data_IF_054833368494
#
_entry.id   IF_054833368494
#
_cell.length_a   1.000
_cell.length_b   1.000
_cell.length_c   1.000
_cell.angle_alpha   90.00
_cell.angle_beta   90.00
_cell.angle_gamma   90.00
#
_symmetry.space_group_name_H-M   'P 1'
#
loop_
_entity.id
_entity.type
_entity.pdbx_description
1 polymer ?
#
# COMPACT_ATOMS: atom_id res chain seq x y z
N UNK A 1 18.03 11.80 -10.53
CA UNK A 1 17.66 11.95 -9.06
C UNK A 1 16.66 11.45 -8.78
N UNK A 2 16.52 10.39 -8.00
CA UNK A 2 15.56 9.72 -7.03
C UNK A 2 14.26 10.01 -6.70
N UNK A 3 13.27 10.35 -7.22
CA UNK A 3 11.97 11.04 -6.76
C UNK A 3 11.30 10.59 -5.42
N UNK A 4 11.90 11.58 -4.26
CA UNK A 4 11.63 11.17 -2.85
C UNK A 4 10.29 10.84 -2.30
N UNK A 5 9.25 10.79 -3.07
CA UNK A 5 7.81 9.94 -3.06
C UNK A 5 7.42 8.37 -3.06
N UNK A 6 8.23 7.81 -3.45
CA UNK A 6 7.61 6.41 -3.95
C UNK A 6 7.92 5.45 -2.39
N UNK A 7 6.82 4.74 -2.03
CA UNK A 7 7.19 3.97 -1.13
C UNK A 7 7.89 3.04 -1.27
N UNK A 8 9.04 2.58 -0.19
CA UNK A 8 9.93 1.81 -0.41
C UNK A 8 9.30 0.32 0.57
N UNK A 9 9.48 -0.61 -0.86
CA UNK A 9 9.15 -1.75 -0.28
C UNK A 9 10.12 -2.46 1.06
N UNK A 10 9.39 -3.41 1.69
CA UNK A 10 10.55 -4.02 2.72
C UNK A 10 11.21 -4.78 2.61
N UNK A 11 11.00 -5.30 1.29
CA UNK A 11 11.88 -6.50 0.42
C UNK A 11 12.93 -5.77 0.01
N UNK A 12 13.00 -4.58 -0.85
CA UNK A 12 14.44 -3.29 -0.80
C UNK A 12 15.19 -2.97 0.90
N UNK A 13 14.29 -2.98 1.42
CA UNK A 13 14.89 -2.86 3.15
C UNK A 13 15.96 -3.69 3.48
N UNK A 14 15.09 -5.08 3.27
CA UNK A 14 15.86 -6.18 3.69
C UNK A 14 16.90 -6.37 2.92
N UNK A 15 17.25 -6.52 1.74
CA UNK A 15 18.00 -6.18 0.52
C UNK A 15 18.97 -5.65 1.45
N UNK A 16 18.89 -4.05 1.45
CA UNK A 16 19.44 -3.02 1.62
C UNK A 16 20.55 -3.19 2.96
N UNK A 17 19.96 -3.80 3.75
CA UNK A 17 20.53 -4.48 5.24
C UNK A 17 21.53 -5.25 4.71
N UNK A 18 21.17 -6.58 3.70
CA UNK A 18 22.41 -7.32 4.13
C UNK A 18 23.53 -6.47 3.15
N UNK A 19 23.30 -6.17 2.07
CA UNK A 19 24.48 -5.31 1.49
C UNK A 19 25.36 -4.64 1.97
N UNK A 20 24.56 -3.54 3.28
CA UNK A 20 25.48 -3.02 4.15
C UNK A 20 26.39 -3.94 5.42
N UNK A 21 25.53 -4.90 5.81
CA UNK A 21 26.03 -5.95 6.85
C UNK A 21 27.48 -6.58 5.99
N UNK A 22 27.61 -6.79 5.11
CA UNK A 22 28.41 -7.25 4.10
C UNK A 22 29.74 -6.22 4.00
N UNK A 23 28.98 -4.84 3.24
CA UNK A 23 29.31 -3.74 3.02
C UNK A 23 30.60 -3.34 4.39
N UNK A 24 30.22 -3.53 5.29
CA UNK A 24 30.79 -2.38 6.85
C UNK A 24 31.12 -4.10 7.73
N UNK A 25 31.36 -5.12 6.96
CA UNK A 25 31.86 -6.42 7.83
C UNK A 25 31.31 -6.99 9.16
N UNK A 26 30.23 -6.70 9.17
CA UNK A 26 29.12 -6.65 10.32
C UNK A 26 29.36 -8.23 10.41
N UNK A 27 29.98 -8.41 11.99
CA UNK A 27 29.43 -9.89 13.05
C UNK A 27 28.20 -9.76 13.05
N UNK A 28 27.29 -11.29 11.52
CA UNK A 28 25.82 -11.41 12.03
C UNK A 28 26.32 -12.82 12.22
N UNK A 29 25.27 -13.08 13.33
CA UNK A 29 25.22 -15.08 13.83
C UNK A 29 24.77 -15.60 12.95
N UNK A 30 25.57 -16.84 13.08
CA UNK A 30 24.86 -17.51 11.63
C UNK A 30 23.35 -17.85 11.90
N UNK A 31 22.76 -17.69 12.76
CA UNK A 31 20.84 -17.88 13.05
C UNK A 31 20.13 -16.88 12.56
N UNK A 32 20.78 -16.12 12.59
CA UNK A 32 20.72 -14.36 12.68
C UNK A 32 19.73 -14.20 10.73
N UNK A 33 18.51 -14.34 11.15
CA UNK A 33 17.58 -14.25 9.96
C UNK A 33 17.12 -12.61 9.30
N UNK A 34 17.52 -11.94 8.40
CA UNK A 34 16.84 -10.63 8.16
C UNK A 34 15.06 -10.72 7.65
N UNK A 35 14.33 -11.54 8.38
CA UNK A 35 13.29 -11.80 8.23
C UNK A 35 11.64 -10.58 8.59
N UNK A 36 10.99 -10.80 7.85
CA UNK A 36 9.63 -9.74 8.46
C UNK A 36 9.80 -9.53 9.64
N UNK A 37 9.84 -10.52 10.46
CA UNK A 37 9.83 -10.28 12.13
C UNK A 37 10.88 -9.35 12.46
N UNK A 38 11.95 -9.63 12.03
CA UNK A 38 13.51 -8.49 12.37
C UNK A 38 12.65 -7.04 11.62
N UNK A 39 12.47 -6.83 10.70
CA UNK A 39 11.92 -5.96 10.11
C UNK A 39 11.12 -5.04 10.39
N UNK A 40 9.99 -5.64 10.84
CA UNK A 40 8.94 -5.08 11.90
C UNK A 40 9.20 -4.24 12.89
N UNK A 41 9.98 -4.91 13.77
CA UNK A 41 11.11 -5.06 15.29
C UNK A 41 11.82 -3.48 15.38
N UNK A 42 12.51 -4.02 14.23
CA UNK A 42 13.68 -2.42 13.91
C UNK A 42 12.73 -1.76 13.12
N UNK A 43 11.69 -1.34 12.28
CA UNK A 43 10.89 -0.41 12.21
C UNK A 43 10.60 0.51 13.50
N UNK A 44 9.55 -0.40 14.53
CA UNK A 44 8.93 -0.02 15.22
C UNK A 44 10.26 0.68 16.32
N UNK A 45 11.32 -0.01 16.49
CA UNK A 45 11.89 0.15 17.65
C UNK A 45 12.71 2.16 17.11
N UNK A 46 13.28 2.19 15.49
CA UNK A 46 13.41 3.64 15.19
C UNK A 46 12.00 4.55 14.81
N UNK A 47 11.12 4.46 15.09
CA UNK A 47 9.60 5.00 14.47
C UNK A 47 9.21 5.08 13.15
N UNK A 48 9.97 4.01 12.50
CA UNK A 48 9.44 4.08 11.13
C UNK A 48 7.81 3.53 10.78
N UNK A 49 6.80 4.21 10.41
CA UNK A 49 5.69 3.58 10.26
C UNK A 49 5.45 3.51 8.56
N UNK A 50 5.06 1.79 8.92
CA UNK A 50 4.55 1.15 7.16
C UNK A 50 3.22 1.86 7.16
N UNK A 51 3.19 1.90 5.81
CA UNK A 51 1.54 2.00 5.53
C UNK A 51 1.82 1.31 4.45
N UNK A 52 0.52 0.58 4.62
CA UNK A 52 -0.29 0.05 3.29
C UNK A 52 -0.93 1.14 2.19
N UNK A 53 -0.43 1.30 1.19
CA UNK A 53 -1.04 2.40 0.00
C UNK A 53 -2.83 1.44 -0.64
N UNK A 54 -3.61 2.07 -0.32
CA UNK A 54 -4.57 1.11 -1.09
C UNK A 54 -4.95 1.66 -2.16
N UNK A 55 -4.91 0.84 -3.51
CA UNK A 55 -5.54 1.03 -4.94
C UNK A 55 -4.76 2.43 -5.36
N UNK A 56 -5.05 2.19 -7.18
CA UNK A 56 -4.32 3.67 -7.81
C UNK A 56 -5.10 4.76 -7.56
N UNK A 57 -6.20 4.61 -6.48
CA UNK A 57 -6.38 6.17 -6.02
C UNK A 57 -5.82 7.42 -5.59
N UNK A 58 -4.48 6.52 -5.21
CA UNK A 58 -3.64 7.56 -4.40
C UNK A 58 -2.45 8.22 -5.33
N UNK A 59 -2.35 8.24 -6.66
CA UNK A 59 -1.75 8.63 -7.48
C UNK A 59 -2.74 9.94 -8.76
N UNK A 60 -3.52 10.30 -7.95
CA UNK A 60 -4.39 11.46 -8.58
C UNK A 60 -3.33 12.75 -7.40
N UNK A 61 -2.66 13.60 -8.15
CA UNK A 61 -1.77 14.82 -8.01
C UNK A 61 -3.16 15.63 -7.66
N UNK A 62 -3.86 15.73 -5.99
CA UNK A 62 -4.69 16.82 -6.30
C UNK A 62 -4.79 18.19 -6.24
N UNK A 63 -3.42 18.76 -6.27
CA UNK A 63 -2.59 19.73 -7.16
C UNK A 63 -2.57 20.05 -8.44
N UNK A 64 -3.17 19.37 -9.25
CA UNK A 64 -3.30 19.50 -10.78
C UNK A 64 -4.01 20.85 -11.33
N UNK A 65 -3.73 21.66 -11.26
CA UNK A 65 -4.14 23.13 -11.88
C UNK A 65 -5.90 22.98 -12.70
N UNK A 66 -6.29 21.56 -12.81
CA UNK A 66 -7.73 21.12 -13.61
C UNK A 66 -8.42 20.69 -12.52
N UNK A 67 -7.64 20.16 -11.94
CA UNK A 67 -8.87 19.28 -10.64
C UNK A 67 -9.96 20.13 -10.51
N UNK A 68 -9.73 20.95 -9.84
CA UNK A 68 -10.48 22.25 -9.41
C UNK A 68 -11.66 22.63 -10.08
N UNK A 69 -11.45 23.31 -11.16
CA UNK A 69 -12.12 23.37 -11.77
C UNK A 69 -13.17 22.34 -12.81
N UNK A 70 -12.31 21.42 -13.01
CA UNK A 70 -13.30 19.81 -13.26
C UNK A 70 -14.39 20.01 -11.94
N UNK A 71 -13.99 19.68 -10.91
CA UNK A 71 -14.85 19.74 -9.96
C UNK A 71 -16.05 20.69 -9.98
N UNK A 72 -15.80 22.21 -9.67
CA UNK A 72 -16.73 22.96 -10.28
C UNK A 72 -17.32 23.32 -11.07
N UNK A 73 -17.18 22.70 -12.01
CA UNK A 73 -17.90 22.09 -13.87
C UNK A 73 -19.05 21.07 -13.03
N UNK A 74 -18.64 19.88 -12.88
CA UNK A 74 -19.66 19.37 -11.78
C UNK A 74 -20.79 19.81 -11.06
N UNK A 75 -19.93 20.37 -10.52
CA UNK A 75 -21.02 20.88 -9.54
C UNK A 75 -21.84 21.90 -10.19
N UNK A 76 -21.68 22.93 -11.28
CA UNK A 76 -22.56 23.74 -11.81
C UNK A 76 -23.66 22.78 -12.68
N UNK A 77 -23.64 21.94 -12.96
CA UNK A 77 -23.77 21.06 -13.99
C UNK A 77 -24.85 20.03 -12.73
N UNK A 78 -24.60 19.76 -11.77
CA UNK A 78 -25.85 19.18 -10.48
C UNK A 78 -26.49 20.00 -10.13
N UNK A 79 -26.53 21.95 -9.72
CA UNK A 79 -27.00 22.51 -9.39
C UNK A 79 -27.96 23.06 -10.17
N UNK A 80 -28.25 21.63 -11.54
CA UNK A 80 -29.32 22.52 -12.08
C UNK A 80 -30.79 21.19 -11.92
N UNK A 81 -30.03 20.12 -11.09
CA UNK A 81 -30.85 19.04 -10.96
C UNK A 81 -31.40 19.22 -9.39
N UNK A 82 -32.80 18.73 -9.23
CA UNK A 82 -33.12 18.72 -7.50
C UNK A 82 -32.83 17.35 -6.98
N UNK A 83 -32.11 18.09 -5.90
CA UNK A 83 -31.33 16.75 -5.05
C UNK A 83 -32.00 15.33 -5.31
N UNK A 84 -33.60 14.84 -5.25
CA UNK A 84 -33.77 13.92 -5.01
C UNK A 84 -33.68 12.53 -7.23
N UNK A 85 -33.13 13.46 -7.71
CA UNK A 85 -32.44 13.23 -9.35
C UNK A 85 -31.05 13.23 -9.41
N UNK A 86 -30.40 13.74 -7.75
CA UNK A 86 -28.87 12.49 -8.34
C UNK A 86 -28.58 12.03 -7.44
N UNK A 87 -27.99 11.09 -8.42
CA UNK A 87 -27.88 9.47 -7.70
C UNK A 87 -26.57 9.26 -7.91
N UNK A 88 -25.62 8.49 -6.70
CA UNK A 88 -24.87 8.59 -6.84
C UNK A 88 -24.23 6.25 -7.34
N UNK A 89 -24.19 6.56 -8.48
CA UNK A 89 -24.00 4.94 -9.12
C UNK A 89 -22.44 4.86 -9.21
N UNK A 90 -22.21 4.26 -7.82
CA UNK A 90 -20.57 3.70 -7.83
C UNK A 90 -20.52 2.34 -7.86
N UNK A 91 -19.59 1.31 -8.76
CA UNK A 91 -19.63 0.10 -9.27
C UNK A 91 -19.45 -0.70 -7.62
N UNK A 92 -20.45 -0.86 -7.30
CA UNK A 92 -20.16 -1.71 -5.73
C UNK A 92 -19.90 -3.40 -6.47
N UNK A 93 -18.74 -3.61 -6.35
CA UNK A 93 -17.88 -5.27 -6.95
C UNK A 93 -18.75 -5.96 -5.32
N UNK A 94 -19.90 -7.21 -6.07
CA UNK A 94 -20.48 -7.95 -5.34
C UNK A 94 -19.29 -9.18 -5.37
N UNK A 95 -18.92 -9.03 -3.89
CA UNK A 95 -17.67 -10.31 -3.41
C UNK A 95 -18.77 -11.47 -2.84
N UNK A 96 -18.94 -12.24 -4.06
CA UNK A 96 -19.96 -13.62 -3.32
C UNK A 96 -18.37 -14.34 -2.84
N UNK A 97 -18.48 -15.11 -1.57
CA UNK A 97 -17.44 -16.39 -0.99
C UNK A 97 -16.10 -15.50 -1.41
N UNK A 98 -15.92 -13.67 -0.43
CA UNK A 98 -14.65 -13.33 -0.08
C UNK A 98 -14.26 -14.08 1.34
N UNK A 99 -13.43 -14.81 0.94
CA UNK A 99 -12.29 -15.67 2.22
C UNK A 99 -11.21 -14.26 2.58
N UNK A 100 -11.67 -14.64 3.84
CA UNK A 100 -11.18 -13.01 4.50
C UNK A 100 -9.23 -13.67 3.94
N UNK A 101 -8.64 -12.30 3.75
CA UNK A 101 -7.21 -12.73 2.96
C UNK A 101 -6.18 -13.41 4.21
N UNK A 102 -6.56 -13.03 5.58
CA UNK A 102 -6.17 -14.34 6.65
C UNK A 102 -6.11 -15.36 6.53
N UNK A 103 -7.33 -16.06 5.98
CA UNK A 103 -8.15 -17.27 5.38
C UNK A 103 -7.42 -17.60 4.25
N UNK A 104 -6.86 -17.08 3.14
CA UNK A 104 -6.30 -17.45 2.04
C UNK A 104 -5.25 -17.61 2.22
N UNK A 105 -4.32 -17.03 2.65
CA UNK A 105 -2.79 -17.23 3.17
C UNK A 105 -2.24 -18.84 3.68
N UNK A 106 -3.75 -19.19 4.31
CA UNK A 106 -3.57 -20.28 5.14
C UNK A 106 -4.37 -21.81 4.42
N UNK A 107 -4.90 -21.24 3.54
CA UNK A 107 -5.69 -22.15 2.91
C UNK A 107 -4.65 -22.60 1.51
N UNK A 108 -3.60 -21.17 1.11
CA UNK A 108 -2.46 -21.45 0.32
C UNK A 108 -1.20 -22.39 0.77
N UNK A 109 -0.83 -22.32 2.26
CA UNK A 109 -0.06 -23.01 2.77
C UNK A 109 -0.71 -24.61 2.72
N UNK A 110 -1.80 -24.95 3.22
CA UNK A 110 -2.36 -26.13 3.13
C UNK A 110 -2.20 -26.74 1.60
N UNK A 111 -2.06 -26.19 0.50
CA UNK A 111 -2.17 -26.78 -0.68
C UNK A 111 -0.83 -26.79 -0.86
N UNK A 112 0.21 -25.98 -0.54
CA UNK A 112 1.81 -26.92 -0.76
C UNK A 112 2.29 -27.96 0.10
N UNK A 113 1.15 -28.40 0.60
CA UNK A 113 1.84 -29.88 1.42
C UNK A 113 1.19 -31.31 1.19
N UNK A 114 0.43 -31.34 0.09
CA UNK A 114 -0.13 -32.33 -0.50
C UNK A 114 1.10 -33.06 -2.24
#
# INVERSE_FOLDING_TARGET
MANASQPISMASIIHQAKIQCRRRQLEVPEDFQFSNGWLTKFMRRYGFKSRRIHGESGEVEINADNIQDKFNAVKAKISEFPPERIYNIDETGFFYKQVEESLRIKLAEKRHCY
#
